data_IF_753705425480
#
_entry.id   IF_753705425480
#
_cell.length_a   1.000
_cell.length_b   1.000
_cell.length_c   1.000
_cell.angle_alpha   90.00
_cell.angle_beta   90.00
_cell.angle_gamma   90.00
#
_symmetry.space_group_name_H-M   'P 1'
#
loop_
_entity.id
_entity.type
_entity.pdbx_description
1 polymer ?
#
# COMPACT_ATOMS: atom_id res chain seq x y z
N UNK A 1 7.85 7.52 23.04
CA UNK A 1 8.72 6.09 23.11
C UNK A 1 8.81 5.25 21.43
N UNK A 2 9.07 4.41 20.90
CA UNK A 2 9.14 4.09 19.70
C UNK A 2 7.72 3.22 19.90
N UNK A 3 6.76 3.11 18.70
CA UNK A 3 5.51 2.54 18.75
C UNK A 3 5.77 1.16 17.59
N UNK A 4 6.55 1.34 16.82
CA UNK A 4 7.17 0.32 15.83
C UNK A 4 8.86 0.06 15.78
N UNK A 5 9.41 -1.05 15.40
CA UNK A 5 10.75 -1.00 14.99
C UNK A 5 11.40 -1.70 13.96
N UNK A 6 11.33 -1.63 12.66
CA UNK A 6 11.64 -2.35 11.49
C UNK A 6 13.18 -2.23 11.02
N UNK A 7 13.66 -3.60 10.86
CA UNK A 7 15.08 -4.42 10.73
C UNK A 7 15.61 -4.21 8.94
N UNK A 8 16.59 -3.43 8.87
CA UNK A 8 16.98 -3.21 7.70
C UNK A 8 18.19 -3.94 7.44
N UNK A 9 18.52 -4.61 6.12
CA UNK A 9 19.69 -5.50 5.58
C UNK A 9 21.21 -4.80 6.21
N UNK A 10 21.18 -3.56 6.47
CA UNK A 10 22.77 -2.67 6.72
C UNK A 10 23.67 -3.16 5.73
N UNK A 11 24.16 -1.64 5.37
CA UNK A 11 25.61 -1.80 4.36
C UNK A 11 26.70 -2.63 5.00
N UNK A 12 27.01 -2.81 5.94
CA UNK A 12 27.77 -3.70 6.72
C UNK A 12 27.93 -5.40 7.01
N UNK A 13 26.60 -5.37 6.83
CA UNK A 13 25.84 -6.73 6.70
C UNK A 13 25.38 -7.14 8.52
N UNK A 14 25.12 -6.34 9.26
CA UNK A 14 24.16 -6.18 10.42
C UNK A 14 23.15 -5.30 10.29
N UNK A 15 22.11 -5.80 10.90
CA UNK A 15 21.31 -5.09 10.40
C UNK A 15 20.57 -4.03 11.59
N UNK A 16 20.16 -3.28 10.94
CA UNK A 16 20.03 -1.72 11.65
C UNK A 16 18.63 -1.63 11.90
N UNK A 17 18.29 -1.00 13.23
CA UNK A 17 17.11 -1.24 13.59
C UNK A 17 16.72 0.64 13.74
N UNK A 18 15.46 0.68 12.68
CA UNK A 18 15.04 2.25 12.20
C UNK A 18 13.61 1.71 13.35
N UNK A 19 13.55 3.18 14.12
CA UNK A 19 12.78 3.26 15.22
C UNK A 19 11.59 4.60 14.95
N UNK A 20 10.41 3.88 14.87
CA UNK A 20 9.00 4.62 14.19
C UNK A 20 8.42 5.04 15.99
N UNK A 21 8.32 6.50 15.94
CA UNK A 21 7.50 6.98 17.56
C UNK A 21 5.90 6.80 17.14
N UNK A 22 4.81 7.31 18.09
CA UNK A 22 3.84 7.41 17.57
C UNK A 22 3.30 8.85 16.56
N UNK A 23 4.16 9.63 17.25
CA UNK A 23 3.91 10.67 15.75
C UNK A 23 4.08 10.35 14.71
N UNK A 24 5.13 9.88 14.43
CA UNK A 24 5.58 9.25 12.94
C UNK A 24 4.62 8.31 12.22
N UNK A 25 4.34 7.18 12.99
CA UNK A 25 3.01 6.47 12.90
C UNK A 25 2.00 7.35 12.26
N UNK A 26 1.97 8.47 12.67
CA UNK A 26 0.34 8.84 13.02
C UNK A 26 0.46 9.98 11.76
N UNK A 27 1.71 10.68 11.52
CA UNK A 27 1.93 11.29 10.47
C UNK A 27 1.42 10.77 9.16
N UNK A 28 2.40 9.48 8.77
CA UNK A 28 2.04 8.29 8.03
C UNK A 28 1.25 8.04 7.44
N UNK A 29 0.15 7.60 8.69
CA UNK A 29 -1.28 7.67 8.16
C UNK A 29 -2.37 8.27 7.98
N UNK A 30 -2.13 9.31 8.55
CA UNK A 30 -2.51 10.88 8.43
C UNK A 30 -2.55 11.10 6.73
N UNK A 31 -1.51 11.09 6.62
CA UNK A 31 -0.59 11.70 5.30
C UNK A 31 -0.99 10.50 3.89
N UNK A 32 -0.88 9.70 4.28
CA UNK A 32 -1.54 8.38 2.75
C UNK A 32 -3.38 8.54 3.13
N UNK A 33 -3.95 8.42 4.47
CA UNK A 33 -4.83 9.08 4.25
C UNK A 33 -5.82 10.05 2.71
N UNK A 34 -4.86 10.94 3.27
CA UNK A 34 -5.18 12.39 2.40
C UNK A 34 -4.99 12.02 1.17
N UNK A 35 -4.12 11.59 0.54
CA UNK A 35 -3.23 10.93 -0.97
C UNK A 35 -4.29 10.48 -1.26
N UNK A 36 -5.12 9.36 -0.41
CA UNK A 36 -5.71 7.95 -1.41
C UNK A 36 -7.42 8.73 -0.80
N UNK A 37 -7.85 10.07 -0.34
CA UNK A 37 -8.64 10.28 0.18
C UNK A 37 -9.47 9.22 0.87
N UNK A 38 -8.88 9.15 1.74
CA UNK A 38 -9.63 7.47 2.42
C UNK A 38 -10.78 8.00 3.54
N UNK A 39 -11.62 7.42 3.92
CA UNK A 39 -12.85 7.58 4.71
C UNK A 39 -13.42 6.31 5.47
N UNK A 40 -14.13 6.69 5.85
CA UNK A 40 -14.97 5.36 6.37
C UNK A 40 -15.78 4.91 5.65
N UNK A 41 -15.62 4.99 4.21
CA UNK A 41 -15.93 4.00 3.47
C UNK A 41 -15.04 3.24 2.62
N UNK A 42 -13.95 3.27 3.10
CA UNK A 42 -12.81 2.82 1.93
C UNK A 42 -12.20 2.08 2.81
N UNK A 43 -11.74 0.61 1.88
CA UNK A 43 -11.93 -0.78 2.33
C UNK A 43 -9.89 -1.02 1.76
N UNK A 44 -9.50 -1.11 3.13
CA UNK A 44 -7.96 -1.37 2.60
C UNK A 44 -7.92 -3.00 2.70
N UNK A 45 -6.27 -3.17 2.47
CA UNK A 45 -5.95 -4.82 2.62
C UNK A 45 -4.73 -4.98 2.97
N UNK A 46 -4.86 -5.60 4.13
CA UNK A 46 -3.27 -5.56 5.17
C UNK A 46 -2.99 -7.15 4.50
N UNK A 47 -2.15 -7.27 3.14
CA UNK A 47 -1.28 -8.07 2.97
C UNK A 47 0.05 -8.08 2.72
N UNK A 48 0.63 -7.38 2.65
CA UNK A 48 2.09 -6.82 3.11
C UNK A 48 2.53 -7.12 4.22
N UNK A 49 3.83 -8.39 4.73
CA UNK A 49 4.25 -8.85 5.66
C UNK A 49 4.94 -7.53 6.27
N UNK A 50 4.25 -7.89 7.77
CA UNK A 50 4.50 -6.96 9.14
C UNK A 50 6.09 -6.18 9.46
N UNK A 51 7.02 -7.35 8.93
CA UNK A 51 8.40 -6.61 8.82
C UNK A 51 8.90 -5.60 7.85
N UNK A 52 7.87 -5.49 6.93
CA UNK A 52 7.97 -3.93 6.16
C UNK A 52 7.55 -3.01 6.36
N UNK A 53 8.33 -1.71 6.58
CA UNK A 53 7.40 -0.32 7.15
C UNK A 53 6.82 0.24 6.20
N UNK A 54 6.18 -0.78 5.10
CA UNK A 54 4.78 0.13 4.21
C UNK A 54 3.57 -0.77 4.83
N UNK A 55 3.74 -1.25 5.50
CA UNK A 55 2.59 -2.19 6.21
C UNK A 55 1.89 -1.26 7.03
N UNK A 56 2.58 -0.04 7.61
CA UNK A 56 2.21 1.07 8.33
C UNK A 56 0.94 1.65 7.78
N UNK A 57 1.28 1.60 6.52
CA UNK A 57 -0.23 2.25 5.82
C UNK A 57 -1.46 1.42 5.74
N UNK A 58 -0.92 0.03 5.61
CA UNK A 58 -2.33 -0.56 5.21
C UNK A 58 -3.04 -0.93 6.71
N UNK A 59 -2.20 -0.74 7.81
CA UNK A 59 -2.41 -0.86 9.54
C UNK A 59 -3.01 0.31 10.32
N UNK A 60 -2.48 1.67 9.92
CA UNK A 60 -2.48 2.52 10.63
C UNK A 60 -3.59 3.79 10.21
N UNK A 61 -3.67 3.85 8.57
CA UNK A 61 -4.29 4.98 8.35
C UNK A 61 -5.85 4.13 8.69
N UNK A 62 -6.45 2.72 8.27
CA UNK A 62 -7.67 2.94 8.25
C UNK A 62 -8.14 2.97 9.58
N UNK A 63 -7.16 2.72 10.83
CA UNK A 63 -7.15 3.01 12.33
C UNK A 63 -7.84 4.38 12.19
N UNK A 64 -7.18 5.41 11.81
CA UNK A 64 -7.14 7.04 11.62
C UNK A 64 -8.33 7.60 10.60
N UNK A 65 -8.85 6.97 9.47
CA UNK A 65 -10.06 7.40 8.84
C UNK A 65 -11.43 6.91 9.13
N UNK A 66 -11.40 5.80 10.15
CA UNK A 66 -12.27 5.13 10.33
C UNK A 66 -12.89 3.74 9.12
N UNK A 67 -11.91 3.71 8.38
CA UNK A 67 -12.31 2.52 7.33
C UNK A 67 -12.03 1.44 7.81
N UNK A 68 -12.20 -0.10 6.63
CA UNK A 68 -12.03 -0.92 7.29
C UNK A 68 -10.68 -1.76 6.54
N UNK A 69 -10.67 -2.48 7.49
CA UNK A 69 -9.32 -3.61 6.71
C UNK A 69 -9.50 -4.86 6.80
N UNK A 70 -9.02 -5.38 5.51
CA UNK A 70 -9.13 -7.38 5.35
C UNK A 70 -8.17 -7.56 5.25
N UNK A 71 -7.51 -8.54 6.11
CA UNK A 71 -6.33 -8.96 6.43
C UNK A 71 -5.99 -10.67 5.38
N UNK A 72 -5.44 -10.43 4.40
CA UNK A 72 -4.98 -11.90 4.00
C UNK A 72 -3.67 -11.24 3.36
N UNK A 73 -2.48 -12.46 4.23
CA UNK A 73 -1.48 -12.18 3.85
C UNK A 73 -0.80 -13.28 2.57
N UNK A 74 -1.47 -14.26 2.29
CA UNK A 74 -1.65 -15.14 1.21
C UNK A 74 -1.79 -14.45 -0.38
N UNK A 75 -2.58 -13.66 -0.18
CA UNK A 75 -2.44 -12.69 -1.46
C UNK A 75 -1.59 -12.00 -1.70
N UNK A 76 -0.20 -11.54 -0.81
CA UNK A 76 0.36 -10.78 -1.41
C UNK A 76 1.24 -11.68 -2.27
N UNK A 77 1.03 -12.99 -2.51
CA UNK A 77 2.29 -13.64 -3.62
C UNK A 77 1.57 -14.19 -4.40
N UNK A 78 0.32 -14.28 -4.99
CA UNK A 78 -1.23 -14.82 -5.41
C UNK A 78 -1.53 -13.84 -5.96
N UNK A 79 -1.67 -13.21 -7.18
CA UNK A 79 -2.21 -12.13 -7.98
C UNK A 79 -3.92 -12.93 -8.40
N UNK A 80 -3.85 -14.07 -8.59
CA UNK A 80 -5.55 -14.69 -8.72
C UNK A 80 -6.34 -14.69 -7.28
N UNK A 81 -5.74 -15.11 -5.95
CA UNK A 81 -6.40 -14.84 -4.76
C UNK A 81 -6.35 -13.04 -4.64
N UNK A 82 -5.25 -12.50 -4.94
CA UNK A 82 -5.53 -11.57 -4.31
C UNK A 82 -6.78 -10.24 -5.29
N UNK A 83 -7.29 -10.94 -6.75
CA UNK A 83 -8.17 -10.46 -7.28
C UNK A 83 -9.25 -10.78 -6.60
N UNK A 84 -9.54 -11.86 -6.33
CA UNK A 84 -10.26 -12.62 -5.81
C UNK A 84 -10.84 -11.91 -3.87
N UNK A 85 -9.67 -12.05 -3.31
CA UNK A 85 -10.01 -11.02 -2.26
C UNK A 85 -10.79 -9.42 -2.34
N UNK A 86 -9.96 -8.87 -3.51
CA UNK A 86 -10.48 -7.40 -3.79
C UNK A 86 -11.97 -7.45 -4.22
N UNK A 87 -12.37 -8.35 -4.99
CA UNK A 87 -13.48 -8.23 -5.29
C UNK A 87 -14.73 -8.67 -4.34
N UNK A 88 -14.35 -9.61 -3.29
CA UNK A 88 -15.19 -10.43 -2.66
C UNK A 88 -15.38 -9.36 -1.26
N UNK A 89 -14.09 -8.90 -0.71
CA UNK A 89 -14.57 -7.57 0.07
C UNK A 89 -14.99 -6.09 0.19
N UNK A 90 -14.96 -5.56 -1.84
CA UNK A 90 -14.76 -4.60 -2.31
C UNK A 90 -13.48 -3.62 -2.04
N UNK A 91 -12.50 -4.25 -1.67
CA UNK A 91 -10.90 -3.61 -1.12
C UNK A 91 -11.17 -2.23 -2.52
N UNK A 92 -10.49 -1.00 -1.88
CA UNK A 92 -10.80 0.44 -2.79
C UNK A 92 -9.52 1.03 -2.41
N UNK A 93 -8.58 0.43 -1.47
CA UNK A 93 -7.55 1.30 -1.49
C UNK A 93 -6.37 -0.15 -1.69
N UNK A 94 -5.68 -0.29 -2.68
CA UNK A 94 -4.52 -1.11 -2.56
C UNK A 94 -3.12 -0.64 -2.51
N UNK A 95 -1.81 -0.79 -1.47
CA UNK A 95 -0.74 -1.31 -1.70
C UNK A 95 -0.07 -1.98 -2.66
N UNK A 96 0.90 -1.99 -3.68
CA UNK A 96 1.26 -2.87 -4.72
C UNK A 96 2.35 -2.65 -5.33
N UNK A 97 3.06 -3.17 -6.10
CA UNK A 97 4.21 -3.03 -7.53
C UNK A 97 3.63 -2.92 -8.32
N UNK A 98 4.14 -2.13 -9.42
CA UNK A 98 3.77 -2.00 -10.81
C UNK A 98 3.69 -3.46 -11.62
N UNK A 99 4.62 -4.72 -11.44
CA UNK A 99 3.89 -6.12 -11.95
C UNK A 99 2.80 -6.53 -11.27
N UNK A 100 2.56 -6.39 -10.29
CA UNK A 100 1.54 -6.80 -9.80
C UNK A 100 0.15 -6.19 -9.95
N UNK A 101 0.36 -4.93 -10.14
CA UNK A 101 -0.74 -3.94 -10.87
C UNK A 101 -0.82 -4.30 -12.26
N UNK A 102 -0.07 -4.72 -12.83
CA UNK A 102 -0.30 -4.91 -14.09
C UNK A 102 -0.76 -6.36 -14.74
N UNK A 103 -0.21 -7.31 -13.43
CA UNK A 103 -1.45 -8.48 -13.59
C UNK A 103 -3.09 -8.59 -13.32
N UNK A 104 -3.38 -7.40 -12.41
CA UNK A 104 -4.75 -6.89 -12.44
C UNK A 104 -5.53 -5.96 -13.11
N UNK A 105 -4.61 -5.91 -14.67
CA UNK A 105 -5.06 -5.33 -15.63
C UNK A 105 -6.04 -6.03 -16.40
N UNK A 106 -6.34 -7.07 -16.50
CA UNK A 106 -7.26 -8.48 -16.51
C UNK A 106 -8.38 -8.70 -15.84
N UNK A 107 -8.28 -7.66 -14.82
CA UNK A 107 -9.70 -7.97 -14.05
C UNK A 107 -10.64 -7.02 -13.96
N UNK A 108 -12.03 -7.59 -13.66
CA UNK A 108 -13.01 -6.71 -12.94
C UNK A 108 -12.96 -6.19 -11.75
N UNK A 109 -12.39 -4.97 -11.85
CA UNK A 109 -12.30 -4.84 -10.02
C UNK A 109 -12.98 -3.66 -9.82
N UNK A 110 -14.31 -3.39 -9.70
CA UNK A 110 -14.96 -1.89 -9.97
C UNK A 110 -14.86 -1.10 -8.47
N UNK A 111 -14.76 -1.83 -7.29
CA UNK A 111 -14.42 -1.39 -6.44
C UNK A 111 -12.84 -0.55 -5.90
N UNK A 112 -11.81 -0.49 -6.45
CA UNK A 112 -10.46 -0.60 -6.69
C UNK A 112 -10.17 0.93 -7.05
N UNK A 113 -10.39 1.68 -5.95
CA UNK A 113 -10.01 3.24 -6.61
C UNK A 113 -8.44 3.68 -6.37
N UNK A 114 -8.08 3.21 -5.68
CA UNK A 114 -6.38 3.76 -5.45
C UNK A 114 -5.59 2.79 -5.17
N UNK A 115 -4.87 2.71 -6.80
CA UNK A 115 -3.97 1.88 -6.65
C UNK A 115 -1.89 2.47 -6.17
N UNK A 116 -1.29 2.15 -5.19
CA UNK A 116 -0.22 3.06 -4.84
C UNK A 116 0.78 1.74 -4.60
N UNK A 117 1.69 2.26 -6.25
CA UNK A 117 2.69 1.92 -6.24
C UNK A 117 4.38 2.22 -5.07
N UNK A 118 4.92 1.30 -4.39
CA UNK A 118 5.88 1.19 -3.41
C UNK A 118 6.93 0.66 -3.69
N UNK A 119 8.13 1.53 -3.47
CA UNK A 119 9.45 0.56 -3.29
C UNK A 119 10.08 0.08 -4.80
N UNK A 120 9.78 -0.03 -5.88
CA UNK A 120 10.09 -0.53 -7.17
C UNK A 120 9.87 0.87 -8.07
N UNK A 121 10.28 1.29 -9.10
CA UNK A 121 9.64 1.89 -10.33
C UNK A 121 8.31 1.42 -10.90
N UNK A 122 7.75 2.54 -11.16
CA UNK A 122 6.61 2.70 -11.78
C UNK A 122 6.92 3.08 -13.46
N UNK A 123 7.16 1.70 -14.66
CA UNK A 123 7.31 2.30 -15.45
C UNK A 123 6.08 3.17 -16.12
N UNK A 124 6.20 4.12 -17.25
CA UNK A 124 5.30 4.30 -17.96
C UNK A 124 4.26 3.68 -18.58
N UNK A 125 4.53 2.47 -19.18
CA UNK A 125 4.44 1.49 -20.27
C UNK A 125 3.22 0.80 -19.25
N UNK A 126 3.30 0.24 -17.70
CA UNK A 126 3.10 -0.42 -16.81
C UNK A 126 1.68 0.51 -16.60
N UNK A 127 1.92 1.67 -16.21
CA UNK A 127 1.13 2.88 -16.11
C UNK A 127 -0.33 2.91 -17.02
N UNK A 128 0.18 3.41 -18.61
CA UNK A 128 -0.86 2.99 -19.01
C UNK A 128 -1.35 1.99 -19.79
N UNK A 129 -1.34 0.98 -19.06
CA UNK A 129 -2.03 -0.59 -19.79
C UNK A 129 -2.74 -0.48 -18.49
N UNK A 130 -2.53 -0.25 -16.97
CA UNK A 130 -3.25 -0.18 -15.91
C UNK A 130 -4.72 0.76 -16.08
N UNK A 131 -4.37 2.26 -16.98
CA UNK A 131 -5.03 3.05 -17.31
C UNK A 131 -5.92 3.31 -18.33
N UNK A 132 -5.74 2.29 -19.12
CA UNK A 132 -6.47 1.28 -20.53
C UNK A 132 -7.82 0.81 -19.49
N UNK A 133 -7.11 -0.29 -18.79
CA UNK A 133 -7.71 -1.27 -18.04
C UNK A 133 -8.91 -0.12 -17.22
N UNK A 134 -8.76 0.28 -16.26
CA UNK A 134 -9.23 0.76 -14.97
C UNK A 134 -10.00 2.03 -15.27
N UNK A 135 -9.40 3.21 -16.39
CA UNK A 135 -9.28 4.19 -16.67
C UNK A 135 -9.83 5.02 -15.80
N UNK A 136 -10.58 6.34 -16.10
CA UNK A 136 -10.58 7.47 -14.63
C UNK A 136 -11.23 6.87 -13.27
N UNK A 137 -11.62 5.63 -13.18
CA UNK A 137 -12.09 5.42 -11.83
C UNK A 137 -11.01 5.05 -11.29
N UNK A 138 -9.97 4.61 -11.13
CA UNK A 138 -8.59 4.48 -10.59
C UNK A 138 -7.57 5.22 -10.85
N UNK A 139 -7.48 5.82 -9.79
CA UNK A 139 -6.20 7.18 -9.36
C UNK A 139 -4.84 5.95 -8.72
N UNK A 140 -3.64 6.03 -10.00
CA UNK A 140 -2.52 5.36 -9.76
C UNK A 140 -1.34 6.39 -8.86
N UNK A 141 -0.98 5.59 -7.83
CA UNK A 141 0.20 6.81 -6.61
C UNK A 141 1.51 6.17 -6.94
N UNK A 142 2.46 6.64 -7.41
CA UNK A 142 3.40 6.18 -7.14
C UNK A 142 4.59 7.12 -6.23
N UNK A 143 4.75 6.29 -4.91
CA UNK A 143 5.42 6.79 -3.72
C UNK A 143 6.60 6.13 -3.89
N UNK A 144 8.02 7.11 -3.55
CA UNK A 144 9.12 6.94 -3.17
C UNK A 144 9.03 7.01 -1.70
N UNK A 145 10.39 6.40 -0.87
CA UNK A 145 10.67 6.00 0.08
C UNK A 145 11.73 5.11 0.77
N UNK A 146 11.99 5.31 1.83
CA UNK A 146 12.87 4.24 2.36
C UNK A 146 12.41 4.02 3.48
N UNK A 147 12.79 3.11 4.16
CA UNK A 147 12.47 2.44 6.31
C UNK A 147 12.79 3.66 6.80
N UNK A 148 14.15 4.59 6.48
CA UNK A 148 14.51 5.67 7.21
C UNK A 148 13.74 6.99 7.14
N UNK A 149 13.14 7.20 6.05
CA UNK A 149 12.02 8.37 5.91
C UNK A 149 10.47 8.02 5.81
N UNK A 150 10.03 7.43 7.10
CA UNK A 150 8.45 7.24 6.99
C UNK A 150 7.55 8.27 6.56
N UNK A 151 8.03 9.33 5.82
CA UNK A 151 6.93 10.48 5.65
C UNK A 151 6.87 10.10 3.78
N UNK A 152 6.01 10.07 3.42
CA UNK A 152 5.50 10.59 2.03
C UNK A 152 6.41 11.27 1.19
N UNK A 153 7.51 11.32 0.58
CA UNK A 153 8.46 12.21 -0.30
C UNK A 153 8.09 12.78 -1.59
N UNK A 154 7.34 13.91 -2.11
CA UNK A 154 6.82 14.13 -2.85
C UNK A 154 8.04 14.74 -3.97
#
# INVERSE_FOLDING_TARGET
GAAAVFYTSGSTGESKAVMYGPETLCHGALSFGRLCQADSRSVFLVKTPTIWAVTEYEVFTPLTTGACSVVDALSQRDPVRLARVIRQHGVSILVTSAPVLQLLADERLPTLRHAVNVGAAMPAEVCATVQQAFGADLSIHNLYGCTETPCLCW
#
